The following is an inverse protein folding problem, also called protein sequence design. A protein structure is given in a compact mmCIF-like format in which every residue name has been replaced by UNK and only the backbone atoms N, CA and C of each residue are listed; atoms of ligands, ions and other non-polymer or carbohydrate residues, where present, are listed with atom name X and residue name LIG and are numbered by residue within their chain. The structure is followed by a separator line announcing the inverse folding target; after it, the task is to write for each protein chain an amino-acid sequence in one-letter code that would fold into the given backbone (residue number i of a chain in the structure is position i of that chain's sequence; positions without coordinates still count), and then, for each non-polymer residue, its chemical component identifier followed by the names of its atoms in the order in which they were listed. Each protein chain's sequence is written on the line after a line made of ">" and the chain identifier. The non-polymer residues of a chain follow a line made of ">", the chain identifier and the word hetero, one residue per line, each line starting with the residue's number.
data_IF_869923781179
#
_entry.id   IF_869923781179
#
_cell.length_a   1.000
_cell.length_b   1.000
_cell.length_c   1.000
_cell.angle_alpha   90.00
_cell.angle_beta   90.00
_cell.angle_gamma   90.00
#
_symmetry.space_group_name_H-M   'P 1'
#
loop_
_entity.id
_entity.type
_entity.pdbx_description
1 polymer ?
#
# COMPACT_ATOMS: atom_id res chain seq x y z
N UNK A 1 33.14 26.34 2.08
CA UNK A 1 32.05 26.11 1.65
C UNK A 1 31.12 25.27 1.24
N UNK A 2 30.41 24.59 2.24
CA UNK A 2 29.54 23.57 2.39
C UNK A 2 28.49 23.49 1.45
N UNK A 3 28.77 23.16 0.63
CA UNK A 3 27.51 22.89 -1.15
C UNK A 3 26.24 22.60 0.11
N UNK A 4 25.88 22.77 0.55
CA UNK A 4 24.22 21.55 0.92
C UNK A 4 23.42 21.46 -0.26
N UNK A 5 23.71 19.96 -0.68
CA UNK A 5 23.10 18.90 -1.76
C UNK A 5 21.63 18.99 -1.65
N UNK A 6 20.89 19.80 -2.08
CA UNK A 6 19.69 20.15 -1.80
C UNK A 6 18.98 18.95 -2.53
N UNK A 7 18.53 17.87 -1.38
CA UNK A 7 17.59 16.43 -1.11
C UNK A 7 16.32 16.99 -2.15
N UNK A 8 16.36 15.94 -3.89
CA UNK A 8 15.09 16.44 -4.71
C UNK A 8 13.44 15.65 -3.82
N UNK A 9 12.99 16.41 -4.18
CA UNK A 9 11.62 16.28 -4.11
C UNK A 9 11.03 14.66 -4.67
N UNK A 10 10.37 14.09 -3.78
CA UNK A 10 9.48 12.64 -4.59
C UNK A 10 9.46 13.18 -5.69
N UNK A 11 8.65 14.20 -5.97
CA UNK A 11 8.16 14.68 -7.86
C UNK A 11 9.62 14.65 -8.51
N UNK A 12 10.39 15.31 -7.84
CA UNK A 12 12.01 15.69 -8.71
C UNK A 12 12.61 14.62 -9.02
N UNK A 13 12.48 13.43 -7.95
CA UNK A 13 13.02 12.05 -8.21
C UNK A 13 12.33 11.17 -9.10
N UNK A 14 10.99 11.26 -9.50
CA UNK A 14 9.99 10.60 -10.35
C UNK A 14 10.34 10.86 -11.44
N UNK A 15 10.19 12.36 -11.89
CA UNK A 15 10.54 12.63 -13.42
C UNK A 15 11.70 12.45 -13.43
N UNK A 16 12.94 12.74 -12.87
CA UNK A 16 14.21 12.41 -13.62
C UNK A 16 14.31 10.98 -13.60
N UNK A 17 13.93 10.16 -13.38
CA UNK A 17 13.85 8.23 -13.17
C UNK A 17 13.23 8.42 -14.90
N UNK A 18 11.81 9.20 -14.66
CA UNK A 18 10.80 8.57 -16.33
C UNK A 18 11.73 9.14 -17.16
N UNK A 19 12.46 10.38 -17.12
CA UNK A 19 13.50 10.88 -18.19
C UNK A 19 14.65 10.27 -18.71
N UNK A 20 15.50 9.05 -17.54
CA UNK A 20 16.10 8.42 -17.54
C UNK A 20 15.63 6.80 -17.81
N UNK A 21 14.27 6.73 -18.43
CA UNK A 21 13.83 5.32 -18.68
C UNK A 21 13.61 4.44 -17.69
N UNK A 22 13.78 5.01 -16.54
CA UNK A 22 13.43 3.81 -14.87
C UNK A 22 12.44 3.72 -14.96
N UNK A 23 12.45 2.91 -14.51
CA UNK A 23 10.88 2.72 -13.77
C UNK A 23 10.52 3.17 -12.30
N UNK A 24 9.59 3.31 -12.48
CA UNK A 24 8.92 3.79 -10.68
C UNK A 24 7.78 3.00 -10.04
N UNK A 25 7.59 2.01 -9.07
CA UNK A 25 7.43 1.39 -8.28
C UNK A 25 7.28 1.65 -6.85
N UNK A 26 5.45 1.56 -6.97
CA UNK A 26 5.14 1.67 -5.48
C UNK A 26 5.17 0.01 -4.52
N UNK A 27 5.76 -0.26 -3.69
CA UNK A 27 5.24 -1.94 -3.19
C UNK A 27 4.19 -1.51 -1.94
N UNK A 28 3.18 -2.15 -2.52
CA UNK A 28 1.90 -1.73 -1.66
C UNK A 28 1.73 -3.23 -0.56
N UNK A 29 1.07 -3.08 0.46
CA UNK A 29 0.87 -4.46 1.37
C UNK A 29 -0.79 -3.95 1.96
N UNK A 30 -1.37 -5.16 1.72
CA UNK A 30 -2.98 -4.61 2.46
C UNK A 30 -3.70 -5.86 3.30
N UNK A 31 -4.15 -5.55 4.08
CA UNK A 31 -4.54 -6.78 5.14
C UNK A 31 -4.46 -6.70 6.61
N UNK A 32 -2.35 -6.28 6.46
CA UNK A 32 -1.76 -6.02 7.79
C UNK A 32 -2.53 -5.40 8.83
N UNK A 33 -1.58 -5.27 10.44
CA UNK A 33 -0.75 -6.03 10.57
C UNK A 33 -1.12 -7.59 10.61
N UNK A 34 0.19 -8.59 10.82
CA UNK A 34 0.12 -9.60 11.13
C UNK A 34 1.38 -10.27 11.44
N UNK A 35 1.21 -11.66 11.88
CA UNK A 35 2.75 -12.28 12.47
C UNK A 35 3.09 -11.61 11.72
N UNK A 36 3.38 -11.63 10.62
CA UNK A 36 4.87 -11.54 9.05
C UNK A 36 5.52 -10.08 9.43
N UNK A 37 4.38 -8.85 9.69
CA UNK A 37 5.05 -7.79 9.42
C UNK A 37 5.80 -7.41 9.82
N UNK A 38 5.94 -7.48 11.14
CA UNK A 38 7.90 -7.65 11.73
C UNK A 38 8.68 -8.25 10.70
N UNK A 39 8.50 -9.40 10.38
CA UNK A 39 9.19 -10.17 9.43
C UNK A 39 9.81 -9.36 7.69
N UNK A 40 8.74 -8.68 7.88
CA UNK A 40 8.59 -8.25 6.40
C UNK A 40 8.83 -6.25 6.25
N UNK A 41 8.66 -5.51 7.90
CA UNK A 41 9.47 -4.92 7.69
C UNK A 41 11.21 -4.69 7.77
N UNK A 42 11.46 -6.14 8.79
CA UNK A 42 13.15 -6.13 8.47
C UNK A 42 14.16 -6.83 7.35
N UNK A 43 13.47 -7.50 5.86
CA UNK A 43 13.34 -7.42 4.85
C UNK A 43 13.32 -5.92 4.36
N UNK A 44 12.60 -5.37 4.34
CA UNK A 44 12.54 -3.95 3.30
C UNK A 44 13.68 -3.03 4.11
N UNK A 45 13.69 -3.20 5.41
CA UNK A 45 15.19 -2.39 6.10
C UNK A 45 16.32 -3.07 5.58
N UNK A 46 16.35 -4.30 5.45
CA UNK A 46 17.75 -4.81 4.51
C UNK A 46 18.29 -4.28 3.59
N UNK A 47 17.38 -3.95 3.09
CA UNK A 47 17.67 -3.47 1.46
C UNK A 47 17.32 -2.08 1.15
N UNK A 48 16.96 -1.17 2.25
CA UNK A 48 16.92 0.05 2.07
C UNK A 48 15.97 0.53 1.62
N UNK A 49 14.50 -0.18 1.36
CA UNK A 49 13.43 0.31 0.59
C UNK A 49 12.16 0.24 2.00
N UNK A 50 11.46 1.45 1.36
CA UNK A 50 10.31 1.95 2.31
C UNK A 50 9.29 1.16 1.12
N UNK A 51 7.86 0.80 1.88
CA UNK A 51 6.88 0.57 1.24
C UNK A 51 5.38 1.24 1.64
N UNK A 52 4.65 0.67 1.40
CA UNK A 52 3.06 1.61 2.49
C UNK A 52 2.41 0.10 2.32
N UNK A 53 1.80 0.18 3.69
CA UNK A 53 0.86 -0.26 4.62
C UNK A 53 -1.00 -0.26 4.47
N UNK A 54 -1.43 -0.68 3.63
CA UNK A 54 -2.83 -0.36 3.62
C UNK A 54 -3.47 -1.05 4.61
N UNK A 55 -3.47 -0.71 6.03
CA UNK A 55 -3.84 -1.77 7.26
C UNK A 55 -5.69 -1.82 7.61
N UNK A 56 -5.50 -2.64 8.70
CA UNK A 56 -6.45 -3.21 9.19
C UNK A 56 -6.86 -3.00 10.49
N UNK A 57 -7.78 -2.21 11.42
CA UNK A 57 -7.76 -2.43 13.15
C UNK A 57 -7.69 -4.33 13.42
N UNK A 58 -6.12 -4.44 13.99
CA UNK A 58 -5.87 -5.80 14.99
C UNK A 58 -4.89 -5.12 15.94
N UNK A 59 -5.28 -5.08 16.92
CA UNK A 59 -4.74 -4.93 18.47
C UNK A 59 -4.29 -5.26 18.95
N UNK A 60 -3.68 -6.98 18.52
CA UNK A 60 -2.62 -7.50 18.94
C UNK A 60 -1.45 -7.58 18.42
N UNK A 61 -1.43 -6.66 17.32
CA UNK A 61 -0.29 -6.28 16.22
C UNK A 61 0.18 -4.51 16.51
N UNK A 62 -0.58 -3.98 17.15
CA UNK A 62 -0.11 -2.78 17.93
C UNK A 62 1.03 -2.01 17.58
N UNK A 63 2.11 -2.78 18.17
CA UNK A 63 3.57 -2.78 17.76
C UNK A 63 4.14 -2.77 16.74
N UNK A 64 4.18 -3.67 15.74
CA UNK A 64 3.90 -3.14 14.20
C UNK A 64 3.62 -1.89 13.69
N UNK A 65 2.44 -1.68 13.84
CA UNK A 65 2.08 -0.41 13.30
C UNK A 65 2.86 0.53 13.56
N UNK A 66 3.30 0.74 14.94
CA UNK A 66 3.73 2.13 15.55
C UNK A 66 5.44 1.78 14.70
N UNK A 67 5.96 0.27 14.61
CA UNK A 67 7.13 0.31 13.58
C UNK A 67 6.63 0.76 12.15
N UNK A 68 6.02 0.31 11.67
CA UNK A 68 5.80 1.12 9.83
C UNK A 68 5.95 2.11 9.87
N UNK A 69 5.56 3.42 11.41
CA UNK A 69 6.14 4.52 10.96
C UNK A 69 7.05 5.06 11.44
N UNK A 70 7.63 4.51 12.71
CA UNK A 70 9.39 4.91 12.82
C UNK A 70 10.21 4.09 12.03
N UNK A 71 10.22 3.01 11.22
CA UNK A 71 11.18 2.60 10.08
C UNK A 71 10.94 3.55 9.13
N UNK A 72 9.78 4.44 8.66
CA UNK A 72 9.80 5.22 7.64
C UNK A 72 8.62 4.44 6.75
N UNK A 73 8.32 3.73 6.63
CA UNK A 73 7.06 3.57 5.84
C UNK A 73 6.22 4.26 5.58
N UNK A 74 4.99 4.33 4.83
CA UNK A 74 3.92 5.05 5.03
C UNK A 74 2.61 4.13 5.77
N UNK A 75 2.14 4.25 6.30
CA UNK A 75 0.94 3.55 7.07
C UNK A 75 -0.42 4.56 6.48
N UNK A 76 -1.26 3.95 5.71
CA UNK A 76 -2.33 3.89 5.38
C UNK A 76 -3.18 3.09 5.66
N UNK A 77 -4.71 3.47 5.10
CA UNK A 77 -5.78 2.75 5.75
C UNK A 77 -6.49 1.87 5.10
N UNK A 78 -7.29 0.55 5.27
CA UNK A 78 -7.83 0.11 4.30
C UNK A 78 -9.02 -0.50 5.02
N UNK A 79 -9.24 -0.20 6.08
CA UNK A 79 -10.95 -0.01 6.98
C UNK A 79 -10.65 -0.50 7.92
N UNK A 80 -11.40 -0.67 9.16
CA UNK A 80 -11.72 -1.11 10.39
C UNK A 80 -11.43 -2.76 10.28
N UNK A 81 -12.64 -2.88 10.03
CA UNK A 81 -13.57 -4.64 10.23
C UNK A 81 -12.33 -5.82 8.72
N UNK A 82 -12.47 -5.06 7.98
CA UNK A 82 -12.56 -5.88 6.23
C UNK A 82 -13.76 -6.69 6.20
N UNK A 83 -15.05 -6.39 6.81
CA UNK A 83 -15.77 -7.29 6.38
C UNK A 83 -16.42 -6.13 5.19
N UNK A 84 -16.74 -6.75 4.23
CA UNK A 84 -17.20 -6.13 2.99
C UNK A 84 -18.83 -5.89 3.45
N UNK A 85 -19.13 -6.52 4.03
CA UNK A 85 -20.83 -6.35 4.16
C UNK A 85 -20.98 -5.44 4.77
N UNK A 86 -20.37 -5.00 6.33
CA UNK A 86 -20.48 -4.06 6.99
C UNK A 86 -19.61 -2.69 6.61
N UNK A 87 -18.77 -2.98 5.99
CA UNK A 87 -17.88 -1.76 4.72
C UNK A 87 -19.11 -1.15 4.41
N UNK A 88 -19.55 -1.47 3.41
CA UNK A 88 -20.19 -1.33 2.01
C UNK A 88 -22.00 -1.36 1.85
N UNK A 89 -22.58 -1.26 3.56
CA UNK A 89 -23.73 -1.28 3.82
C UNK A 89 -24.38 -0.42 3.82
N UNK A 90 -23.60 0.58 4.20
CA UNK A 90 -24.64 2.02 4.36
C UNK A 90 -23.65 3.38 3.89
N UNK A 91 -23.98 4.49 3.71
CA UNK A 91 -22.75 5.67 4.04
C UNK A 91 -21.93 5.77 5.01
N UNK A 92 -23.15 5.35 6.32
CA UNK A 92 -22.68 5.86 7.83
C UNK A 92 -21.39 5.01 8.15
N UNK A 93 -21.83 3.15 7.58
CA UNK A 93 -21.34 2.26 8.15
C UNK A 93 -19.78 2.50 7.50
N UNK A 94 -19.83 2.75 6.11
CA UNK A 94 -18.55 3.14 5.66
C UNK A 94 -17.25 4.38 6.52
N UNK A 95 -18.52 5.43 7.04
CA UNK A 95 -18.19 6.56 7.41
C UNK A 95 -17.19 5.80 8.83
N UNK A 96 -17.64 5.46 9.24
CA UNK A 96 -17.75 4.13 10.76
C UNK A 96 -16.48 3.61 10.36
N UNK A 97 -16.26 2.80 9.59
CA UNK A 97 -15.04 2.36 8.85
C UNK A 97 -13.79 3.09 8.85
N UNK A 98 -14.13 4.15 8.63
CA UNK A 98 -13.09 5.17 8.16
C UNK A 98 -12.34 6.23 9.56
N UNK A 99 -13.54 6.68 9.88
CA UNK A 99 -13.60 7.01 10.85
C UNK A 99 -12.80 6.39 12.45
N UNK A 100 -13.10 5.27 12.54
CA UNK A 100 -12.68 4.82 13.86
C UNK A 100 -11.27 3.89 13.71
N UNK A 101 -11.09 3.96 12.05
CA UNK A 101 -9.51 3.66 12.31
C UNK A 101 -8.66 4.77 11.97
N UNK A 102 -8.91 5.81 11.37
CA UNK A 102 -8.37 7.05 11.59
C UNK A 102 -8.05 7.29 12.94
N UNK A 103 -8.88 7.63 14.15
CA UNK A 103 -8.73 8.05 15.07
C UNK A 103 -8.07 7.12 15.46
N UNK A 104 -8.17 5.99 15.30
CA UNK A 104 -7.37 4.12 16.27
C UNK A 104 -5.49 4.68 15.66
N UNK A 105 -5.73 5.09 14.98
CA UNK A 105 -4.11 4.68 14.08
C UNK A 105 -3.44 6.36 14.66
N UNK A 106 -3.99 6.85 14.43
CA UNK A 106 -3.49 8.21 15.00
C UNK A 106 -3.13 8.60 16.38
N UNK A 107 -4.26 7.77 17.41
CA UNK A 107 -3.65 7.92 18.73
C UNK A 107 -2.83 7.35 19.28
N UNK A 108 -2.72 5.77 18.18
CA UNK A 108 -1.31 4.99 18.43
C UNK A 108 -0.52 5.15 17.70
N UNK A 109 -0.20 6.55 16.99
CA UNK A 109 1.11 6.58 16.30
C UNK A 109 1.82 7.95 16.23
N UNK A 110 1.00 8.78 16.52
CA UNK A 110 0.67 10.16 16.40
C UNK A 110 0.63 10.42 15.09
N UNK A 111 0.89 9.82 14.00
CA UNK A 111 0.45 9.82 12.64
C UNK A 111 -0.72 9.89 11.81
N UNK A 112 -1.55 10.66 11.35
CA UNK A 112 -3.38 10.82 11.13
C UNK A 112 -2.56 10.52 9.32
N UNK A 113 -2.73 9.04 9.10
CA UNK A 113 -2.75 8.56 7.89
C UNK A 113 -3.70 9.27 6.28
N UNK A 114 -3.27 9.45 5.98
CA UNK A 114 -3.63 10.69 4.51
C UNK A 114 -4.59 9.40 3.41
N UNK A 115 -4.11 8.00 3.08
CA UNK A 115 -4.47 7.69 1.84
C UNK A 115 -5.19 5.99 2.67
N UNK A 116 -6.09 6.18 1.38
CA UNK A 116 -6.83 4.89 2.00
C UNK A 116 -6.68 4.27 0.55
N UNK A 117 -7.06 2.56 0.79
CA UNK A 117 -7.54 1.60 0.09
C UNK A 117 -8.94 0.87 0.07
N UNK A 118 -9.83 0.68 -0.84
CA UNK A 118 -10.74 0.39 -0.61
C UNK A 118 -11.10 -1.68 -0.40
N UNK A 119 -11.44 -2.07 0.25
CA UNK A 119 -11.55 -3.44 0.70
C UNK A 119 -12.22 -3.93 -0.98
N UNK A 120 -10.88 -4.86 -2.10
CA UNK A 120 -11.29 -5.03 -3.10
C UNK A 120 -11.30 -3.85 -4.44
N UNK A 121 -10.80 -2.86 -3.66
CA UNK A 121 -10.50 -2.12 -4.78
C UNK A 121 -11.88 -0.92 -5.03
N UNK A 122 -11.81 -0.08 -5.65
CA UNK A 122 -12.38 0.75 -5.85
C UNK A 122 -13.52 0.45 -6.71
N UNK A 123 -13.16 -0.15 -7.54
CA UNK A 123 -13.77 -0.93 -8.52
C UNK A 123 -14.61 -2.55 -8.25
N UNK A 124 -14.69 -2.64 -6.84
CA UNK A 124 -15.64 -3.67 -6.28
C UNK A 124 -17.49 -3.60 -6.85
N UNK A 125 -17.98 -4.43 -6.49
CA UNK A 125 -18.62 -4.67 -6.90
C UNK A 125 -20.24 -5.21 -5.47
N UNK A 126 -19.16 -4.88 -4.39
CA UNK A 126 -19.96 -5.09 -3.00
C UNK A 126 -20.60 -4.21 -2.57
N UNK A 127 -20.69 -3.31 -3.15
CA UNK A 127 -21.36 -1.96 -2.57
C UNK A 127 -23.09 -1.90 -3.25
N UNK A 128 -24.11 -1.47 -2.59
CA UNK A 128 -25.19 -1.27 -3.08
C UNK A 128 -25.22 0.56 -3.02
N UNK A 129 -24.69 0.97 -2.72
CA UNK A 129 -24.18 2.65 -3.18
C UNK A 129 -23.05 2.31 -4.09
N UNK A 130 -23.25 3.22 -4.96
CA UNK A 130 -21.97 4.09 -6.30
C UNK A 130 -21.03 4.50 -5.18
N UNK A 131 -19.94 3.90 -5.34
CA UNK A 131 -18.89 4.04 -5.44
C UNK A 131 -18.14 5.41 -5.19
N UNK A 132 -19.10 6.27 -5.50
CA UNK A 132 -18.73 7.84 -5.68
C UNK A 132 -18.83 8.68 -4.43
N UNK A 133 -20.16 7.52 -3.90
CA UNK A 133 -20.63 8.05 -2.78
C UNK A 133 -19.62 7.66 -1.77
N UNK A 134 -18.97 7.54 -1.60
CA UNK A 134 -17.58 7.16 -0.16
C UNK A 134 -16.46 7.46 -0.80
N UNK A 135 -16.26 8.24 -2.19
CA UNK A 135 -14.76 8.68 -2.68
C UNK A 135 -15.20 10.36 -2.20
N UNK A 136 -16.73 11.04 -2.61
CA UNK A 136 -16.89 11.87 -2.11
C UNK A 136 -16.61 12.15 -0.43
N UNK A 137 -16.91 11.30 0.16
CA UNK A 137 -16.16 10.93 2.04
C UNK A 137 -14.84 12.01 2.32
N UNK A 138 -14.11 10.26 1.64
CA UNK A 138 -12.65 10.57 1.91
C UNK A 138 -12.03 11.26 1.07
N UNK A 139 -13.17 12.51 0.45
CA UNK A 139 -12.32 14.16 -0.38
C UNK A 139 -12.81 14.88 0.47
N UNK A 140 -13.84 14.87 1.39
CA UNK A 140 -14.29 15.71 2.64
C UNK A 140 -13.31 15.84 3.50
N UNK A 141 -12.80 14.47 3.66
CA UNK A 141 -11.90 14.29 4.49
C UNK A 141 -10.34 14.56 4.73
N UNK A 142 -9.87 14.75 3.01
CA UNK A 142 -8.72 15.24 2.86
C UNK A 142 -8.07 13.75 2.34
N UNK A 143 -8.82 11.98 2.58
CA UNK A 143 -8.16 11.01 2.56
C UNK A 143 -7.89 11.21 1.00
N UNK A 144 -7.05 10.54 0.31
CA UNK A 144 -6.54 10.43 -1.16
C UNK A 144 -6.97 8.64 -0.97
N UNK A 145 -7.53 7.99 -2.08
CA UNK A 145 -8.23 6.66 -2.12
C UNK A 145 -6.47 6.30 -3.25
N UNK A 146 -6.27 4.69 -3.22
CA UNK A 146 -4.99 4.42 -3.81
C UNK A 146 -5.64 2.88 -4.57
N UNK A 147 -6.08 2.78 -5.81
CA UNK A 147 -6.29 1.32 -6.13
C UNK A 147 -4.99 0.94 -6.81
N UNK A 148 -4.60 0.01 -7.36
CA UNK A 148 -3.46 -0.55 -7.75
C UNK A 148 -3.41 -0.72 -9.38
N UNK A 149 -1.89 -0.99 -10.38
CA UNK A 149 -2.33 -1.49 -11.46
C UNK A 149 -1.33 -2.57 -11.65
N UNK A 150 -0.96 -3.14 -11.13
CA UNK A 150 0.52 -4.37 -10.85
C UNK A 150 -0.20 -5.13 -9.99
N UNK A 151 -0.94 -6.98 -9.89
CA UNK A 151 -1.38 -7.56 -8.39
C UNK A 151 -0.27 -8.51 -8.59
N UNK A 152 0.05 -9.14 -7.57
CA UNK A 152 1.19 -10.14 -7.33
C UNK A 152 0.10 -11.74 -7.19
N UNK A 153 -1.14 -11.33 -7.57
CA UNK A 153 -2.30 -12.62 -7.23
C UNK A 153 -2.40 -13.11 -5.84
N UNK A 154 -1.72 -12.63 -4.74
CA UNK A 154 -1.92 -13.19 -3.64
C UNK A 154 -2.97 -13.25 -3.20
N UNK A 155 -3.93 -12.27 -3.42
CA UNK A 155 -5.24 -11.97 -2.74
C UNK A 155 -6.68 -12.87 -2.70
N UNK A 156 -6.11 -13.77 -3.76
CA UNK A 156 -7.00 -14.81 -3.77
C UNK A 156 -7.48 -16.03 -3.14
N UNK A 157 -8.39 -17.07 -3.43
CA UNK A 157 -8.43 -18.18 -2.27
C UNK A 157 -7.14 -19.20 -2.40
N UNK A 158 -6.61 -19.37 -3.54
CA UNK A 158 -5.62 -20.12 -4.42
C UNK A 158 -3.87 -19.73 -3.55
N UNK A 159 -3.46 -20.35 -2.81
CA UNK A 159 -2.16 -19.83 -2.66
C UNK A 159 -1.28 -20.37 -3.90
N UNK A 160 -0.64 -19.34 -3.90
CA UNK A 160 0.42 -18.92 -4.68
C UNK A 160 2.11 -19.57 -4.22
N UNK A 161 2.67 -20.12 -5.31
CA UNK A 161 4.53 -20.15 -5.28
C UNK A 161 4.77 -19.21 -5.06
N UNK A 162 6.30 -18.98 -4.81
CA UNK A 162 7.15 -17.96 -4.90
C UNK A 162 7.52 -17.33 -6.02
N UNK A 163 7.30 -18.10 -7.16
CA UNK A 163 7.96 -18.22 -8.63
C UNK A 163 6.58 -16.97 -9.08
N UNK A 164 4.94 -17.93 -8.90
CA UNK A 164 4.09 -17.28 -9.40
C UNK A 164 3.82 -16.06 -8.67
N UNK A 165 4.02 -15.14 -7.86
CA UNK A 165 4.08 -14.08 -7.03
C UNK A 165 5.02 -13.53 -7.74
N UNK A 166 6.30 -13.85 -7.60
CA UNK A 166 7.34 -12.86 -8.28
C UNK A 166 7.25 -12.67 -9.55
N UNK A 167 6.86 -13.74 -10.39
CA UNK A 167 6.27 -13.22 -11.90
C UNK A 167 5.14 -12.67 -12.52
N UNK A 168 4.23 -12.52 -11.53
CA UNK A 168 3.09 -11.77 -11.27
C UNK A 168 3.59 -10.61 -11.28
N UNK A 169 4.40 -10.21 -10.31
CA UNK A 169 4.85 -8.67 -10.38
C UNK A 169 5.87 -8.39 -11.34
N UNK A 170 6.95 -9.24 -11.31
CA UNK A 170 7.84 -8.56 -12.46
C UNK A 170 7.17 -8.13 -14.01
N UNK A 171 6.63 -9.51 -14.17
CA UNK A 171 5.53 -9.15 -15.47
C UNK A 171 4.78 -7.77 -15.97
N UNK A 172 4.18 -7.43 -14.61
CA UNK A 172 3.39 -6.68 -14.49
C UNK A 172 3.93 -5.19 -14.37
N UNK A 173 5.22 -5.30 -13.56
CA UNK A 173 6.30 -3.79 -13.50
C UNK A 173 6.66 -3.78 -15.18
N UNK A 174 7.60 -4.70 -15.66
CA UNK A 174 8.40 -4.70 -16.94
C UNK A 174 7.26 -3.73 -18.09
N UNK A 175 5.74 -3.83 -17.62
CA UNK A 175 4.92 -3.51 -19.47
C UNK A 175 4.57 -1.84 -18.89
N UNK A 176 5.32 -0.95 -17.75
CA UNK A 176 4.62 -0.12 -17.23
C UNK A 176 5.34 0.59 -16.67
N UNK A 177 5.57 1.82 -16.97
CA UNK A 177 6.31 3.35 -16.38
C UNK A 177 6.39 3.10 -14.99
N UNK A 178 4.89 3.40 -14.74
CA UNK A 178 4.84 3.21 -12.81
C UNK A 178 4.18 2.37 -12.71
N UNK A 179 4.15 1.18 -11.69
CA UNK A 179 3.41 0.60 -11.11
C UNK A 179 3.17 0.84 -9.68
N UNK A 180 2.14 0.59 -9.03
CA UNK A 180 1.09 0.21 -7.95
C UNK A 180 0.89 -1.11 -7.43
N UNK A 181 2.08 -1.47 -6.95
CA UNK A 181 1.98 -3.33 -6.94
C UNK A 181 0.91 -3.73 -5.60
N UNK A 182 0.03 -4.52 -5.77
CA UNK A 182 -0.42 -5.26 -5.04
C UNK A 182 -0.51 -6.11 -4.30
N UNK A 183 0.10 -6.54 -3.14
CA UNK A 183 0.64 -7.31 -2.36
C UNK A 183 -0.01 -7.37 -0.83
N UNK A 184 -0.61 -9.10 0.06
CA UNK A 184 -1.14 -8.75 1.73
C UNK A 184 -0.05 -9.03 2.56
N UNK A 185 -0.37 -8.80 3.71
CA UNK A 185 0.35 -9.09 4.83
C UNK A 185 -0.50 -9.41 5.99
N UNK A 186 -1.15 -10.33 5.71
CA UNK A 186 -2.09 -11.05 6.37
C UNK A 186 -1.15 -12.34 7.05
N UNK A 187 -1.55 -13.05 8.08
CA UNK A 187 -0.99 -14.31 9.00
C UNK A 187 -0.46 -15.01 7.62
N UNK A 188 -1.54 -15.32 6.83
CA UNK A 188 -1.87 -16.39 6.10
C UNK A 188 -0.85 -16.31 4.11
N UNK A 189 -0.13 -15.33 4.45
CA UNK A 189 0.44 -14.71 3.20
C UNK A 189 2.00 -14.91 3.20
N UNK A 190 2.52 -16.28 3.78
CA UNK A 190 4.12 -15.97 4.53
C UNK A 190 4.39 -16.34 2.71
N UNK A 191 4.00 -16.73 1.93
CA UNK A 191 4.60 -17.02 0.48
C UNK A 191 5.04 -16.05 -0.01
N UNK A 192 4.03 -14.40 -0.03
CA UNK A 192 3.96 -13.36 -0.11
C UNK A 192 5.04 -13.06 0.43
N UNK A 193 5.27 -13.08 1.49
CA UNK A 193 6.92 -12.67 2.59
C UNK A 193 8.12 -13.41 1.87
N UNK A 194 7.90 -14.14 1.70
CA UNK A 194 9.49 -15.12 0.85
C UNK A 194 9.65 -14.24 -0.59
N UNK A 195 8.91 -14.05 -1.29
CA UNK A 195 8.68 -13.63 -2.63
C UNK A 195 9.55 -11.91 -2.12
N UNK A 196 9.28 -11.17 -1.37
CA UNK A 196 9.39 -10.02 -1.36
C UNK A 196 11.07 -9.73 -1.62
N UNK A 197 11.75 -10.47 -0.79
CA UNK A 197 13.42 -10.21 -1.13
C UNK A 197 13.90 -10.56 -2.75
N UNK A 198 13.15 -11.47 -3.29
CA UNK A 198 13.44 -11.61 -4.52
C UNK A 198 12.75 -10.76 -5.69
N UNK A 199 11.76 -9.97 -5.19
CA UNK A 199 11.14 -8.97 -6.27
C UNK A 199 11.99 -7.59 -6.43
N UNK A 200 12.51 -7.33 -4.96
CA UNK A 200 13.05 -6.35 -4.53
C UNK A 200 14.37 -6.42 -4.97
N UNK A 201 15.20 -7.49 -5.01
CA UNK A 201 16.37 -7.57 -5.98
C UNK A 201 16.19 -7.55 -7.20
N UNK A 202 15.17 -7.83 -7.98
CA UNK A 202 14.74 -7.95 -9.97
C UNK A 202 14.87 -6.30 -9.87
N UNK A 203 13.83 -5.71 -9.27
CA UNK A 203 13.53 -4.18 -9.15
C UNK A 203 14.70 -3.13 -9.08
N UNK A 204 15.88 -3.75 -8.18
CA UNK A 204 16.97 -3.06 -7.97
C UNK A 204 18.24 -3.39 -9.16
N UNK A 205 18.00 -4.27 -9.63
CA UNK A 205 18.71 -5.06 -10.74
C UNK A 205 18.18 -4.22 -12.17
N UNK A 206 17.15 -4.01 -12.29
CA UNK A 206 16.37 -2.79 -13.37
C UNK A 206 16.82 -1.63 -12.89
N UNK A 207 17.40 -1.14 -11.89
CA UNK A 207 17.15 -0.07 -11.87
C UNK A 207 16.12 0.75 -11.45
N UNK A 208 15.36 0.39 -10.86
CA UNK A 208 13.87 1.23 -10.88
C UNK A 208 13.57 1.50 -9.65
N UNK A 209 13.57 2.95 -9.36
CA UNK A 209 13.16 3.66 -8.23
C UNK A 209 11.57 3.24 -7.33
N UNK A 210 12.32 2.61 -6.09
CA UNK A 210 11.23 2.29 -5.25
C UNK A 210 10.62 3.42 -4.51
N UNK A 211 9.57 3.72 -4.06
CA UNK A 211 9.13 4.78 -3.01
C UNK A 211 7.96 4.22 -2.29
N UNK A 212 7.49 4.77 -1.05
CA UNK A 212 6.39 4.72 -0.57
C UNK A 212 5.50 5.20 -0.85
N UNK A 213 3.88 5.16 -1.01
CA UNK A 213 3.06 6.68 -1.25
C UNK A 213 3.31 7.93 -0.32
N UNK A 214 3.43 9.02 -0.63
CA UNK A 214 3.27 10.51 -0.31
C UNK A 214 2.14 11.32 -0.45
N UNK A 215 1.83 12.03 0.20
CA UNK A 215 0.77 13.21 -0.17
C UNK A 215 1.15 13.52 -1.66
N UNK A 216 1.87 13.84 -2.42
CA UNK A 216 2.61 14.17 -4.01
C UNK A 216 2.62 12.99 -4.75
N UNK A 217 2.34 11.84 -4.11
CA UNK A 217 1.98 10.73 -5.00
C UNK A 217 0.52 10.60 -5.96
N UNK A 218 0.51 10.66 -7.74
CA UNK A 218 -0.43 10.58 -8.28
C UNK A 218 -0.63 9.27 -7.94
N UNK A 219 -2.00 9.40 -7.74
CA UNK A 219 -2.91 8.23 -7.48
C UNK A 219 -2.86 7.62 -8.50
N UNK A 220 -3.20 5.96 -8.47
CA UNK A 220 -3.74 4.98 -9.71
C UNK A 220 -5.17 4.68 -9.12
N UNK A 221 -6.08 4.98 -10.06
CA UNK A 221 -7.60 4.48 -10.05
C UNK A 221 -7.75 3.45 -10.96
N UNK A 222 -8.93 2.10 -10.42
CA UNK A 222 -9.37 1.71 -11.54
C UNK A 222 -10.23 2.59 -12.19
N UNK A 223 -11.19 1.55 -13.36
CA UNK A 223 -11.83 2.73 -13.91
C UNK A 223 -13.45 2.31 -13.19
N UNK A 224 -14.34 3.07 -12.71
CA UNK A 224 -15.65 2.98 -12.35
C UNK A 224 -16.53 3.60 -12.75
#
# INVERSE_FOLDING_TARGET
>A
TDSVVKELSDSEKIDKALAEGRKVVYLTYDDGPSANTEKLLDVLDQYGIKATFFVIKTPEYDEYVKEIVTRGHTLAMHSTTHDYRHVYESYDSFKEEVDVLSNYLTELTGFTPFAFRFPGGSSNQQTTLPIQTFIKYLDEKNIVYYDWNVSSGDGGSKELTVDEIYNNVISGVEGKDISVVLMHDSEYRETTLQATPRIIEKLQEMDALILPITEDTVPVHHNI
#
